data_IF_706878052808
#
_entry.id   IF_706878052808
#
_cell.length_a   1.000
_cell.length_b   1.000
_cell.length_c   1.000
_cell.angle_alpha   90.00
_cell.angle_beta   90.00
_cell.angle_gamma   90.00
#
_symmetry.space_group_name_H-M   'P 1'
#
loop_
_entity.id
_entity.type
_entity.pdbx_description
1 polymer ?
#
# COMPACT_ATOMS: atom_id res chain seq x y z
N UNK A 1 -7.97 -21.98 17.95
CA UNK A 1 -8.31 -20.73 18.53
C UNK A 1 -8.56 -20.50 20.64
N UNK A 2 -9.31 -21.39 20.52
CA UNK A 2 -9.24 -21.55 22.12
C UNK A 2 -8.45 -21.77 22.97
N UNK A 3 -7.28 -22.81 22.55
CA UNK A 3 -6.06 -22.45 23.24
C UNK A 3 -5.21 -21.71 22.99
N UNK A 4 -5.17 -20.62 22.15
CA UNK A 4 -4.62 -19.42 21.98
C UNK A 4 -5.22 -18.70 23.06
N UNK A 5 -6.14 -18.18 22.75
CA UNK A 5 -6.71 -16.95 23.82
C UNK A 5 -6.66 -17.51 25.48
N UNK A 6 -6.65 -18.30 25.85
CA UNK A 6 -6.50 -19.10 26.92
C UNK A 6 -4.97 -18.76 27.27
N UNK A 7 -4.09 -19.53 26.54
CA UNK A 7 -2.40 -19.64 26.99
C UNK A 7 -1.91 -18.45 26.87
N UNK A 8 -1.86 -17.84 25.23
CA UNK A 8 -1.05 -17.06 24.68
C UNK A 8 -2.00 -15.62 24.52
N UNK A 9 -2.84 -15.03 25.35
CA UNK A 9 -3.97 -13.84 24.81
C UNK A 9 -3.38 -12.85 24.37
N UNK A 10 -2.20 -12.37 24.23
CA UNK A 10 -1.57 -11.38 23.47
C UNK A 10 -0.98 -11.69 22.03
N UNK A 11 -1.34 -13.38 21.32
CA UNK A 11 -0.80 -13.67 20.29
C UNK A 11 -2.33 -13.60 19.17
N UNK A 12 -0.93 -12.82 18.03
CA UNK A 12 -1.97 -12.99 16.72
C UNK A 12 -1.85 -14.02 16.02
N UNK A 13 -2.95 -14.64 15.31
CA UNK A 13 -2.61 -15.57 13.84
C UNK A 13 -3.12 -14.99 12.60
N UNK A 14 -2.51 -14.57 12.14
CA UNK A 14 -2.24 -14.17 10.45
C UNK A 14 -2.54 -15.46 9.39
N UNK A 15 -3.27 -15.37 8.74
CA UNK A 15 -3.45 -16.34 7.88
C UNK A 15 -2.49 -15.43 6.14
N UNK A 16 -2.34 -16.39 5.03
CA UNK A 16 -1.92 -16.18 3.99
C UNK A 16 -3.01 -17.13 2.90
N UNK A 17 -3.70 -16.77 3.17
CA UNK A 17 -5.27 -17.42 2.32
C UNK A 17 -5.70 -17.06 1.34
N UNK A 18 -6.00 -15.41 1.77
CA UNK A 18 -6.37 -14.85 0.36
C UNK A 18 -7.86 -14.88 0.47
N UNK A 19 -8.70 -15.23 1.34
CA UNK A 19 -9.89 -15.20 1.45
C UNK A 19 -10.67 -14.87 2.60
N UNK A 20 -10.18 -13.18 3.33
CA UNK A 20 -10.46 -12.82 4.62
C UNK A 20 -11.67 -13.23 4.92
N UNK A 21 -12.96 -13.47 4.32
CA UNK A 21 -14.47 -13.77 4.99
C UNK A 21 -14.31 -15.01 5.37
N UNK A 22 -13.21 -15.80 5.01
CA UNK A 22 -13.22 -17.34 5.48
C UNK A 22 -12.28 -17.79 6.63
N UNK A 23 -10.83 -16.98 6.15
CA UNK A 23 -9.85 -17.17 7.35
C UNK A 23 -10.40 -16.40 9.28
N UNK A 24 -11.10 -15.49 8.77
CA UNK A 24 -11.23 -14.83 9.90
C UNK A 24 -12.77 -15.50 11.01
N UNK A 25 -13.35 -15.71 9.82
CA UNK A 25 -14.64 -16.83 10.77
C UNK A 25 -13.88 -17.97 11.43
N UNK A 26 -13.03 -18.44 10.74
CA UNK A 26 -12.17 -19.82 11.04
C UNK A 26 -11.24 -19.59 12.71
N UNK A 27 -11.05 -18.10 12.83
CA UNK A 27 -10.64 -17.56 13.96
C UNK A 27 -9.17 -16.96 13.90
N UNK A 28 -8.82 -16.63 12.59
CA UNK A 28 -7.63 -15.95 12.48
C UNK A 28 -7.47 -14.20 12.99
N UNK A 29 -7.03 -13.76 13.43
CA UNK A 29 -6.95 -12.13 13.50
C UNK A 29 -6.68 -11.38 12.09
N UNK A 30 -5.81 -11.46 10.92
CA UNK A 30 -5.75 -10.92 10.21
C UNK A 30 -6.06 -12.16 8.78
N UNK A 31 -5.97 -11.24 7.77
CA UNK A 31 -5.61 -11.96 6.68
C UNK A 31 -5.84 -11.33 5.18
N UNK A 32 -5.49 -11.15 4.34
CA UNK A 32 -4.34 -10.45 3.15
C UNK A 32 -5.74 -10.54 1.89
N UNK A 33 -6.39 -9.19 1.35
CA UNK A 33 -6.83 -9.43 -0.01
C UNK A 33 -4.98 -9.74 -1.09
N UNK A 34 -4.63 -10.32 -1.56
CA UNK A 34 -3.80 -10.73 -2.40
C UNK A 34 -3.39 -10.84 -4.08
N UNK A 35 -2.60 -10.54 -4.53
CA UNK A 35 -1.94 -10.95 -6.13
C UNK A 35 -3.53 -12.13 -6.44
N UNK A 36 -3.25 -13.16 -5.84
CA UNK A 36 -4.33 -14.28 -6.27
C UNK A 36 -5.38 -14.51 -5.69
N UNK A 37 -6.27 -15.02 -6.88
CA UNK A 37 -8.13 -15.33 -6.07
C UNK A 37 -8.59 -13.79 -6.51
N UNK A 38 -9.71 -13.81 -6.81
CA UNK A 38 -10.69 -12.58 -6.71
C UNK A 38 -10.64 -11.55 -6.17
N UNK A 39 -9.01 -10.95 -5.97
CA UNK A 39 -9.66 -9.88 -4.76
C UNK A 39 -9.48 -8.41 -5.83
N UNK A 40 -8.87 -8.85 -7.00
CA UNK A 40 -8.86 -7.36 -7.85
C UNK A 40 -7.53 -6.32 -6.92
N UNK A 41 -6.93 -7.25 -6.57
CA UNK A 41 -5.30 -6.57 -6.05
C UNK A 41 -4.68 -6.14 -6.69
N UNK A 42 -4.37 -6.49 -8.06
CA UNK A 42 -3.51 -6.56 -9.22
C UNK A 42 -3.60 -5.54 -9.67
N UNK A 43 -5.21 -4.99 -10.16
CA UNK A 43 -5.56 -3.98 -10.53
C UNK A 43 -5.18 -2.54 -9.66
N UNK A 44 -4.83 -2.49 -8.54
CA UNK A 44 -3.99 -1.64 -8.02
C UNK A 44 -2.91 -0.97 -8.41
N UNK A 45 -1.98 -2.40 -8.69
CA UNK A 45 -0.65 -1.88 -8.50
C UNK A 45 0.41 -2.82 -9.60
N UNK A 46 -0.47 -4.00 -10.26
CA UNK A 46 0.49 -4.83 -10.81
C UNK A 46 -0.18 -5.81 -12.40
N UNK A 47 -1.18 -4.55 -12.72
CA UNK A 47 -1.56 -5.09 -14.12
C UNK A 47 -0.85 -4.03 -14.94
N UNK A 48 -1.47 -4.90 -15.83
CA UNK A 48 -0.66 -3.49 -17.56
C UNK A 48 -0.81 -2.43 -17.25
N UNK A 49 -2.61 -2.00 -16.63
CA UNK A 49 -2.76 -0.74 -16.64
C UNK A 49 -3.40 -0.12 -15.02
N UNK A 50 -2.74 0.18 -14.63
CA UNK A 50 -2.48 -0.22 -12.96
C UNK A 50 -3.30 0.99 -12.38
N UNK A 51 -4.32 0.90 -11.49
CA UNK A 51 -4.84 2.71 -11.10
C UNK A 51 -4.41 2.90 -10.53
N UNK A 52 -2.75 3.03 -9.53
CA UNK A 52 -1.99 3.88 -9.26
C UNK A 52 -0.68 4.06 -10.25
N UNK A 53 -0.78 3.61 -11.42
CA UNK A 53 0.02 4.44 -12.58
C UNK A 53 -0.65 6.02 -12.54
N UNK A 54 0.33 6.81 -13.43
CA UNK A 54 0.15 8.00 -13.51
C UNK A 54 -0.68 8.30 -15.08
N UNK A 55 -0.67 7.30 -15.88
CA UNK A 55 -1.59 7.22 -16.87
C UNK A 55 -2.89 7.30 -16.91
N UNK A 56 -3.81 7.46 -15.73
CA UNK A 56 -5.33 7.39 -15.62
C UNK A 56 -6.57 6.52 -16.48
N UNK A 57 -5.65 4.91 -16.74
CA UNK A 57 -6.35 4.08 -17.40
C UNK A 57 -6.68 3.12 -16.51
N UNK A 58 -6.48 3.08 -15.53
CA UNK A 58 -6.97 1.49 -14.64
C UNK A 58 -8.04 2.64 -13.44
N UNK A 59 -8.81 0.88 -12.73
CA UNK A 59 -9.81 1.25 -12.50
C UNK A 59 -9.36 0.55 -10.87
N UNK A 60 -9.81 1.20 -10.00
CA UNK A 60 -10.11 0.68 -8.35
C UNK A 60 -11.58 0.38 -8.61
N UNK A 61 -12.48 0.13 -9.08
CA UNK A 61 -13.91 -0.25 -8.53
C UNK A 61 -14.01 -1.77 -8.55
N UNK A 62 -13.15 -2.07 -9.11
CA UNK A 62 -13.42 -3.74 -8.70
C UNK A 62 -12.88 -4.37 -7.20
N UNK A 63 -12.12 -3.92 -7.12
CA UNK A 63 -11.25 -3.82 -6.02
C UNK A 63 -11.97 -3.17 -4.96
N UNK A 64 -12.78 -2.44 -5.05
CA UNK A 64 -13.28 -1.76 -4.36
C UNK A 64 -14.64 -2.15 -4.07
N UNK A 65 -14.94 -2.70 -4.28
CA UNK A 65 -16.78 -4.11 -4.60
C UNK A 65 -15.77 -5.40 -3.84
N UNK A 66 -15.06 -5.85 -3.91
CA UNK A 66 -14.44 -6.99 -3.39
C UNK A 66 -14.34 -6.70 -1.61
N UNK A 67 -13.16 -5.53 -1.67
CA UNK A 67 -13.27 -4.84 -0.37
C UNK A 67 -14.24 -4.82 0.58
N UNK A 68 -15.41 -4.10 0.01
CA UNK A 68 -16.99 -4.18 0.50
C UNK A 68 -17.51 -5.15 0.83
N UNK A 69 -17.34 -5.88 -0.05
CA UNK A 69 -17.82 -7.41 0.14
C UNK A 69 -17.70 -8.23 1.08
N UNK A 70 -16.25 -8.59 0.87
CA UNK A 70 -15.25 -9.31 2.17
C UNK A 70 -15.36 -8.55 3.96
N UNK A 71 -15.07 -7.40 3.92
CA UNK A 71 -15.48 -6.46 5.23
C UNK A 71 -16.75 -6.81 5.60
N UNK A 72 -18.18 -7.07 4.80
CA UNK A 72 -19.52 -7.53 5.27
C UNK A 72 -19.74 -8.67 5.17
N UNK A 73 -18.70 -9.56 4.96
CA UNK A 73 -18.63 -11.08 5.61
C UNK A 73 -18.43 -11.70 6.48
N UNK A 74 -17.19 -10.76 6.61
CA UNK A 74 -16.15 -10.73 8.07
C UNK A 74 -16.50 -10.29 9.21
N UNK A 75 -17.32 -8.82 8.99
CA UNK A 75 -18.10 -8.50 10.30
C UNK A 75 -17.34 -8.57 11.14
N UNK A 76 -16.73 -8.01 12.21
CA UNK A 76 -16.22 -7.58 13.61
C UNK A 76 -15.09 -8.76 13.86
N UNK A 77 -14.88 -9.90 12.90
CA UNK A 77 -13.97 -10.88 13.32
C UNK A 77 -12.64 -10.80 13.32
N UNK A 78 -12.11 -9.95 12.79
CA UNK A 78 -10.67 -9.43 12.26
C UNK A 78 -10.20 -8.39 11.67
N UNK A 79 -9.20 -8.18 10.92
CA UNK A 79 -8.22 -7.17 10.03
C UNK A 79 -8.22 -7.92 8.89
N UNK A 80 -8.88 -7.17 7.42
CA UNK A 80 -8.40 -6.87 6.42
C UNK A 80 -7.23 -6.68 5.78
N UNK A 81 -5.79 -7.33 5.20
CA UNK A 81 -5.18 -6.37 5.21
C UNK A 81 -4.74 -6.27 3.92
N UNK A 82 -4.07 -5.20 3.56
CA UNK A 82 -3.70 -4.55 2.47
C UNK A 82 -1.99 -4.77 2.29
N UNK A 83 -1.15 -5.51 1.81
CA UNK A 83 -0.01 -5.58 2.06
C UNK A 83 1.14 -4.71 0.75
N UNK A 84 1.66 -4.03 1.02
CA UNK A 84 2.71 -3.31 -0.52
C UNK A 84 3.39 -4.34 -0.98
N UNK A 85 3.58 -5.31 -0.35
CA UNK A 85 4.12 -6.80 -1.54
C UNK A 85 4.01 -7.82 -0.68
N UNK A 86 4.83 -8.84 -0.97
CA UNK A 86 4.95 -10.23 -0.19
C UNK A 86 6.25 -11.01 -1.45
N UNK A 87 7.28 -12.35 -0.78
CA UNK A 87 8.23 -12.84 -1.16
C UNK A 87 7.52 -13.33 -2.96
N UNK A 88 5.92 -13.07 -3.08
CA UNK A 88 5.60 -14.17 -4.35
C UNK A 88 4.77 -13.39 -4.97
N UNK A 89 5.06 -12.06 -4.79
CA UNK A 89 4.69 -10.99 -6.00
C UNK A 89 5.59 -10.12 -6.59
N UNK A 90 5.34 -9.39 -7.57
CA UNK A 90 6.25 -8.09 -8.33
C UNK A 90 6.77 -7.47 -7.16
N UNK A 91 7.74 -6.48 -6.68
CA UNK A 91 7.63 -5.39 -5.95
C UNK A 91 6.91 -3.97 -6.75
N UNK A 92 6.33 -3.77 -6.03
CA UNK A 92 5.75 -1.91 -6.45
C UNK A 92 6.68 -1.39 -7.27
N UNK A 93 7.94 -1.23 -7.38
CA UNK A 93 8.40 -0.63 -8.17
C UNK A 93 8.95 -0.99 -9.29
N UNK A 94 8.22 -2.09 -9.69
CA UNK A 94 8.59 -2.83 -11.20
C UNK A 94 7.39 -1.85 -12.24
N UNK A 95 6.34 -1.32 -11.38
CA UNK A 95 5.07 -0.96 -12.04
C UNK A 95 4.95 -0.22 -12.18
N UNK A 96 5.52 0.55 -10.41
CA UNK A 96 4.72 2.51 -10.07
C UNK A 96 6.12 2.65 -9.76
N UNK A 97 6.31 4.31 -10.45
CA UNK A 97 7.52 4.38 -10.49
C UNK A 97 7.91 6.25 -9.76
N UNK A 98 8.22 6.73 -8.82
CA UNK A 98 8.82 8.02 -8.63
C UNK A 98 7.35 8.50 -7.63
N UNK A 99 6.56 9.42 -7.84
CA UNK A 99 5.51 10.11 -7.45
C UNK A 99 4.19 8.97 -7.18
N UNK A 100 4.14 7.95 -8.23
CA UNK A 100 3.34 6.92 -8.32
C UNK A 100 3.30 6.29 -6.93
N UNK A 101 4.43 5.77 -6.27
CA UNK A 101 4.91 5.21 -5.19
C UNK A 101 4.36 5.78 -3.99
N UNK A 102 4.27 7.12 -3.45
CA UNK A 102 4.22 7.87 -2.74
C UNK A 102 2.51 7.81 -2.39
N UNK A 103 1.86 7.73 -3.58
CA UNK A 103 0.41 8.23 -3.69
C UNK A 103 0.09 6.74 -3.38
N UNK A 104 0.52 5.23 -3.78
CA UNK A 104 0.23 3.96 -3.29
C UNK A 104 0.39 3.71 -2.51
N UNK A 105 1.17 4.42 -1.65
CA UNK A 105 1.49 4.12 0.07
C UNK A 105 0.40 4.88 0.91
N UNK A 106 -0.18 6.60 0.33
CA UNK A 106 -0.90 6.92 1.04
C UNK A 106 -2.25 6.45 1.23
N UNK A 107 -2.44 5.28 -0.01
CA UNK A 107 -3.94 4.40 0.23
C UNK A 107 -3.08 3.53 1.15
N UNK A 108 -2.40 2.36 0.80
CA UNK A 108 -2.12 1.11 1.46
C UNK A 108 -1.78 1.87 3.71
N UNK A 109 -1.16 2.99 3.68
CA UNK A 109 -1.43 3.27 5.00
C UNK A 109 -2.19 4.06 5.71
N UNK A 110 -2.75 4.42 5.00
CA UNK A 110 -4.89 5.26 5.10
C UNK A 110 -5.63 4.31 4.69
N UNK A 111 -6.16 2.91 4.25
CA UNK A 111 -6.93 2.04 4.92
C UNK A 111 -6.93 1.23 6.10
N UNK A 112 -8.02 0.32 6.50
CA UNK A 112 -8.34 0.19 7.43
C UNK A 112 -7.53 -1.25 7.49
N UNK A 113 -7.25 -1.79 8.77
CA UNK A 113 -6.77 -3.23 8.78
C UNK A 113 -4.92 -3.13 8.87
N UNK A 114 -4.18 -3.91 9.27
CA UNK A 114 -2.75 -3.63 10.13
C UNK A 114 -1.97 -3.55 8.40
N UNK A 115 -1.27 -3.09 8.45
CA UNK A 115 -0.43 -2.37 7.06
C UNK A 115 0.51 -3.53 7.33
N UNK A 116 0.79 -4.01 6.43
CA UNK A 116 2.05 -4.94 6.14
C UNK A 116 2.76 -3.86 5.16
N UNK A 117 4.11 -3.90 5.21
CA UNK A 117 5.20 -3.20 4.24
C UNK A 117 6.12 -4.49 4.47
N UNK A 118 5.97 -4.70 2.94
CA UNK A 118 7.38 -6.13 2.34
C UNK A 118 9.03 -5.08 2.24
N UNK A 119 9.72 -5.56 3.00
CA UNK A 119 10.83 -5.26 2.88
C UNK A 119 11.14 -4.01 1.48
N UNK A 120 11.90 -3.24 2.14
CA UNK A 120 12.65 -2.54 0.92
C UNK A 120 11.54 -1.71 -0.27
N UNK A 121 10.23 -2.37 -0.18
CA UNK A 121 9.35 -1.24 -1.06
C UNK A 121 8.78 0.03 -0.73
N UNK A 122 9.23 0.57 0.84
CA UNK A 122 9.72 1.72 1.55
C UNK A 122 10.70 2.11 0.72
N UNK A 123 11.52 1.99 -0.03
CA UNK A 123 12.92 2.69 -0.69
C UNK A 123 12.58 2.34 -1.85
N UNK A 124 11.82 1.85 -2.21
CA UNK A 124 11.12 1.68 -4.03
C UNK A 124 12.00 0.53 -4.55
N UNK A 125 12.84 -0.65 -3.41
CA UNK A 125 13.82 -1.26 -4.05
C UNK A 125 13.16 -2.05 -5.51
N UNK A 126 13.59 -2.01 -6.55
CA UNK A 126 13.67 -2.83 -7.69
C UNK A 126 13.08 -4.36 -7.64
N UNK A 127 12.50 -4.68 -8.65
CA UNK A 127 12.62 -6.14 -8.93
C UNK A 127 13.63 -6.44 -9.83
N UNK A 128 14.85 -7.71 -9.50
CA UNK A 128 15.58 -7.99 -10.44
C UNK A 128 14.88 -8.77 -11.38
N UNK A 129 15.32 -8.02 -12.39
CA UNK A 129 14.70 -9.12 -13.81
C UNK A 129 16.01 -10.54 -13.91
N UNK A 130 14.97 -11.48 -14.90
CA UNK A 130 15.59 -12.54 -15.55
C UNK A 130 16.98 -13.15 -14.55
N UNK A 131 16.30 -13.07 -13.22
CA UNK A 131 16.82 -14.33 -12.25
C UNK A 131 15.86 -15.69 -12.62
N UNK A 132 17.01 -16.73 -12.63
CA UNK A 132 16.86 -18.26 -12.43
C UNK A 132 15.93 -18.46 -11.28
N UNK A 133 15.02 -19.17 -11.21
CA UNK A 133 14.04 -19.53 -10.17
C UNK A 133 15.02 -21.09 -9.29
N UNK A 134 15.65 -20.48 -8.27
CA UNK A 134 16.24 -21.19 -7.38
C UNK A 134 15.39 -22.23 -6.33
N UNK A 135 14.48 -22.16 -6.35
CA UNK A 135 13.54 -22.73 -5.71
C UNK A 135 12.11 -23.45 -6.28
N UNK A 136 12.33 -23.02 -7.80
CA UNK A 136 10.91 -23.69 -8.59
C UNK A 136 10.07 -22.84 -8.34
N UNK A 137 9.03 -23.81 -8.84
CA UNK A 137 7.38 -22.86 -9.09
C UNK A 137 7.76 -21.96 -10.09
N UNK A 138 6.65 -20.50 -10.14
CA UNK A 138 6.68 -19.57 -10.99
C UNK A 138 7.74 -18.68 -10.57
N UNK A 139 7.87 -17.68 -11.53
CA UNK A 139 9.47 -16.61 -11.23
C UNK A 139 9.00 -15.87 -10.18
N UNK A 140 9.39 -15.89 -9.53
CA UNK A 140 9.27 -14.61 -8.06
C UNK A 140 10.75 -14.37 -7.31
N UNK A 141 11.97 -14.58 -8.04
CA UNK A 141 12.97 -14.20 -7.62
C UNK A 141 13.56 -12.98 -7.29
N UNK A 142 13.15 -12.73 -7.97
CA UNK A 142 13.70 -11.03 -8.44
C UNK A 142 13.09 -10.18 -7.43
N UNK A 143 12.02 -10.81 -6.38
CA UNK A 143 11.70 -9.56 -5.48
C UNK A 143 12.06 -9.82 -4.02
N UNK A 144 13.13 -11.09 -4.11
CA UNK A 144 13.46 -11.88 -2.92
C UNK A 144 14.92 -10.84 -2.48
N UNK A 145 15.10 -10.44 -3.43
CA UNK A 145 16.60 -9.55 -3.20
C UNK A 145 17.25 -8.39 -2.13
N UNK A 146 18.03 -9.15 -1.93
CA UNK A 146 18.61 -8.60 -0.51
C UNK A 146 18.09 -6.87 -0.37
N UNK A 147 18.55 -6.69 0.64
CA UNK A 147 18.24 -5.24 1.22
C UNK A 147 19.09 -4.63 1.06
N UNK A 148 19.12 -3.26 0.02
CA UNK A 148 20.17 -2.28 -0.13
C UNK A 148 19.91 -1.05 1.01
N UNK A 149 20.96 -1.18 1.70
CA UNK A 149 21.67 -0.62 2.59
C UNK A 149 22.12 1.20 2.79
N UNK A 150 23.66 0.61 2.26
CA UNK A 150 24.41 1.87 1.61
C UNK A 150 25.31 1.14 0.36
N UNK A 151 26.43 1.99 -0.04
CA UNK A 151 26.78 1.41 -1.66
C UNK A 151 28.39 1.07 -1.46
N UNK A 152 28.07 0.05 0.43
CA UNK A 152 29.30 -0.83 0.26
C UNK A 152 28.95 -2.27 -0.43
N UNK A 153 30.20 -3.26 -0.41
CA UNK A 153 30.15 -4.49 -0.86
C UNK A 153 28.68 -5.03 -0.39
N UNK A 154 28.07 -5.93 -1.56
CA UNK A 154 26.62 -6.50 -1.81
C UNK A 154 25.45 -5.28 -1.07
N UNK A 155 25.98 -3.98 -1.02
CA UNK A 155 25.17 -2.90 -0.36
C UNK A 155 24.75 -3.02 0.87
N UNK A 156 26.02 -3.37 1.44
CA UNK A 156 25.75 -3.05 2.82
C UNK A 156 25.26 -4.80 3.79
N UNK A 157 24.26 -5.60 3.03
CA UNK A 157 23.78 -6.67 3.32
C UNK A 157 25.00 -7.73 3.54
N UNK A 158 26.00 -7.58 3.26
CA UNK A 158 26.95 -8.76 3.59
C UNK A 158 27.98 -8.56 3.19
N UNK A 159 28.66 -9.16 3.99
CA UNK A 159 30.32 -9.17 3.71
C UNK A 159 30.93 -10.57 2.71
N UNK A 160 30.12 -11.49 2.44
CA UNK A 160 30.53 -12.61 1.61
C UNK A 160 30.70 -11.72 0.22
N UNK A 161 31.62 -12.53 -0.83
CA UNK A 161 32.27 -12.15 -2.05
C UNK A 161 30.74 -11.86 -2.60
N UNK A 162 30.26 -11.45 -3.99
CA UNK A 162 29.08 -10.99 -4.38
C UNK A 162 28.53 -12.47 -4.63
N UNK A 163 30.04 -13.07 -5.60
CA UNK A 163 29.08 -14.80 -6.45
C UNK A 163 28.51 -15.89 -5.46
N UNK A 164 29.13 -15.50 -3.62
CA UNK A 164 28.34 -16.66 -2.60
C UNK A 164 26.77 -16.22 -2.11
N UNK A 165 26.14 -14.98 -2.69
CA UNK A 165 24.91 -14.14 -2.45
C UNK A 165 23.92 -15.15 -2.86
N UNK A 166 22.99 -16.21 -2.22
CA UNK A 166 21.98 -17.06 -2.57
C UNK A 166 21.32 -16.40 -3.72
N UNK A 167 20.98 -14.88 -3.73
CA UNK A 167 20.04 -13.68 -4.72
C UNK A 167 21.17 -12.61 -4.85
N UNK A 168 21.20 -12.60 -5.94
CA UNK A 168 21.87 -11.13 -6.04
C UNK A 168 21.75 -9.60 -5.85
N UNK A 169 22.00 -8.86 -5.73
CA UNK A 169 21.62 -7.64 -5.29
C UNK A 169 21.40 -7.08 -6.97
N UNK A 170 20.26 -6.01 -7.06
CA UNK A 170 20.41 -5.17 -8.10
C UNK A 170 21.31 -3.91 -8.11
N UNK A 171 22.31 -4.37 -9.28
CA UNK A 171 23.50 -3.72 -9.71
C UNK A 171 23.08 -2.81 -10.60
N UNK A 172 21.99 -2.55 -10.84
CA UNK A 172 21.75 -1.69 -11.92
C UNK A 172 21.87 -0.11 -11.48
N UNK A 173 22.65 0.90 -12.21
CA UNK A 173 22.40 2.15 -12.19
C UNK A 173 21.55 2.78 -11.25
N UNK A 174 21.53 3.88 -10.46
CA UNK A 174 20.76 4.56 -9.63
C UNK A 174 19.87 3.22 -8.73
N UNK A 175 20.15 2.50 -8.34
CA UNK A 175 19.73 1.31 -7.44
C UNK A 175 19.55 1.83 -5.90
N UNK A 176 18.18 1.82 -5.47
CA UNK A 176 17.58 2.49 -4.08
C UNK A 176 18.69 2.16 -3.29
N UNK A 177 19.01 2.87 -2.44
CA UNK A 177 19.46 2.54 -0.92
C UNK A 177 19.03 3.34 0.27
N UNK A 178 19.00 2.53 1.28
CA UNK A 178 18.59 3.04 2.79
C UNK A 178 19.04 4.28 2.85
N UNK A 179 20.49 4.14 2.47
CA UNK A 179 21.32 5.69 2.90
C UNK A 179 21.21 6.61 1.84
N UNK A 180 20.63 6.92 0.67
CA UNK A 180 20.41 7.60 -0.64
C UNK A 180 19.11 8.29 -0.25
N UNK A 181 18.27 7.24 0.62
CA UNK A 181 16.48 7.63 0.76
C UNK A 181 16.50 8.60 2.12
N UNK A 182 17.45 8.39 3.12
CA UNK A 182 17.91 8.82 4.44
C UNK A 182 18.44 10.16 4.20
N UNK A 183 19.16 10.68 2.72
CA UNK A 183 20.44 12.13 2.88
C UNK A 183 19.16 12.74 1.70
N UNK A 184 17.56 12.11 1.05
CA UNK A 184 16.67 12.87 0.00
C UNK A 184 15.72 13.41 1.25
N UNK A 185 15.75 14.72 1.68
CA UNK A 185 13.98 14.78 2.22
C UNK A 185 12.71 14.36 1.38
N UNK A 186 13.06 14.60 0.54
CA UNK A 186 11.38 14.18 -0.31
C UNK A 186 11.42 13.05 -0.91
N UNK A 187 12.37 11.62 -0.40
CA UNK A 187 12.44 10.92 -0.90
C UNK A 187 10.91 9.53 -0.18
N UNK A 188 10.90 8.48 -1.33
CA UNK A 188 9.13 7.90 -0.63
C UNK A 188 9.48 7.37 1.07
N UNK A 189 11.07 7.40 1.10
CA UNK A 189 11.61 7.02 2.69
C UNK A 189 10.44 7.81 3.99
N UNK A 190 10.97 9.06 3.51
CA UNK A 190 10.81 9.93 4.54
C UNK A 190 8.89 10.46 4.00
N UNK A 191 8.42 10.05 2.95
CA UNK A 191 7.16 9.97 2.84
C UNK A 191 5.93 8.86 3.67
N UNK A 192 6.70 7.21 3.56
CA UNK A 192 6.13 6.61 4.17
C UNK A 192 6.30 6.57 5.79
N UNK A 193 7.52 7.19 6.14
CA UNK A 193 7.20 7.74 7.94
C UNK A 193 6.51 8.58 7.97
N UNK A 194 6.09 9.92 7.39
CA UNK A 194 5.49 11.13 7.35
C UNK A 194 3.70 9.97 7.88
N UNK A 195 3.23 9.36 6.74
CA UNK A 195 2.19 8.39 6.65
C UNK A 195 1.73 7.49 7.55
N UNK A 196 2.68 6.60 8.21
CA UNK A 196 2.94 5.92 9.31
C UNK A 196 2.77 6.55 11.07
N UNK A 197 3.55 7.77 10.88
CA UNK A 197 3.27 8.94 11.98
C UNK A 197 2.33 9.62 12.17
N UNK A 198 1.32 10.10 10.75
CA UNK A 198 0.07 10.12 10.33
C UNK A 198 -1.10 9.04 11.02
N UNK A 199 -0.79 8.22 10.85
CA UNK A 199 -2.07 6.69 11.20
C UNK A 199 -1.59 6.84 12.81
N UNK A 200 -0.53 6.72 13.18
CA UNK A 200 -0.77 6.50 14.69
C UNK A 200 -1.11 7.52 15.53
N UNK A 201 -1.56 8.64 14.87
CA UNK A 201 -2.02 9.52 15.91
C UNK A 201 -3.86 10.45 15.72
N UNK A 202 -3.82 9.55 14.32
CA UNK A 202 -5.33 9.46 14.07
C UNK A 202 -5.94 8.77 14.39
N UNK A 203 -6.93 8.63 15.31
CA UNK A 203 -7.89 7.13 15.70
C UNK A 203 -8.72 7.18 14.64
N UNK A 204 -9.14 7.80 13.69
CA UNK A 204 -9.68 7.31 12.41
C UNK A 204 -8.72 6.67 11.68
N UNK A 205 -7.38 6.63 11.69
CA UNK A 205 -6.68 5.96 10.60
C UNK A 205 -6.39 4.37 11.29
N UNK A 206 -6.71 4.15 12.21
CA UNK A 206 -6.25 3.28 13.41
C UNK A 206 -6.81 1.74 12.43
N UNK A 207 -6.18 0.63 12.78
CA UNK A 207 -6.64 -0.56 11.95
C UNK A 207 -8.35 -0.88 12.04
N UNK A 208 -9.05 -0.44 13.10
CA UNK A 208 -10.38 -1.00 13.35
C UNK A 208 -11.15 0.44 13.26
N UNK A 209 -10.45 1.19 12.41
CA UNK A 209 -11.74 2.72 12.36
C UNK A 209 -12.31 1.93 10.81
N UNK A 210 -13.69 2.95 11.03
CA UNK A 210 -14.51 2.88 9.62
C UNK A 210 -14.15 3.21 8.75
N UNK A 211 -14.64 2.82 7.76
CA UNK A 211 -14.21 3.10 5.61
C UNK A 211 -15.62 3.02 5.19
N UNK A 212 -16.01 4.46 4.56
CA UNK A 212 -17.05 4.80 3.47
C UNK A 212 -16.62 5.53 2.46
N UNK A 213 -16.94 4.70 1.15
CA UNK A 213 -15.67 5.55 -0.28
C UNK A 213 -17.05 6.13 -0.88
N UNK A 214 -16.77 6.94 -1.05
CA UNK A 214 -17.13 8.68 -1.47
C UNK A 214 -17.17 8.35 -3.34
N UNK A 215 -16.00 7.88 -3.57
CA UNK A 215 -15.57 7.66 -5.36
C UNK A 215 -14.58 6.16 -5.09
N UNK A 216 -15.18 5.82 -6.14
CA UNK A 216 -14.27 3.89 -6.09
C UNK A 216 -13.61 4.23 -7.10
N UNK A 217 -12.71 5.23 -7.38
CA UNK A 217 -11.79 5.30 -8.93
C UNK A 217 -11.99 4.10 -9.84
N UNK A 218 -13.11 4.31 -10.35
CA UNK A 218 -13.98 4.20 -11.87
C UNK A 218 -12.55 4.82 -12.46
N UNK A 219 -12.40 3.63 -13.84
CA UNK A 219 -11.95 4.00 -14.98
C UNK A 219 -10.93 5.90 -14.96
N UNK A 220 -10.31 5.54 -13.95
CA UNK A 220 -9.13 6.38 -13.68
C UNK A 220 -9.85 8.04 -13.17
N UNK A 221 -10.84 7.67 -12.55
CA UNK A 221 -11.19 8.33 -12.02
C UNK A 221 -10.60 8.77 -10.02
N UNK A 222 -10.42 9.91 -9.60
CA UNK A 222 -9.62 9.73 -8.12
C UNK A 222 -10.70 8.95 -7.04
N UNK A 223 -10.27 8.17 -6.55
CA UNK A 223 -10.69 7.58 -5.03
C UNK A 223 -10.82 8.27 -3.89
N UNK A 224 -11.80 8.12 -3.08
CA UNK A 224 -11.98 8.73 -2.27
C UNK A 224 -13.00 8.31 -1.69
N UNK A 225 -12.54 8.33 -0.13
CA UNK A 225 -13.28 7.48 1.28
C UNK A 225 -13.22 8.26 2.21
N UNK A 226 -14.09 8.18 3.15
CA UNK A 226 -14.08 9.13 4.63
C UNK A 226 -13.42 7.62 5.51
N UNK A 227 -12.47 8.07 6.29
CA UNK A 227 -12.26 7.13 7.57
C UNK A 227 -12.66 7.91 8.72
N UNK A 228 -13.25 7.07 10.02
CA UNK A 228 -13.87 7.18 11.23
C UNK A 228 -13.64 6.35 12.06
N UNK A 229 -13.57 7.01 13.01
CA UNK A 229 -13.99 6.58 14.58
C UNK A 229 -15.03 7.31 15.27
N UNK A 230 -14.96 6.60 16.82
CA UNK A 230 -15.85 7.56 17.61
C UNK A 230 -15.79 9.10 17.57
N UNK A 231 -14.32 9.40 17.79
CA UNK A 231 -14.16 11.00 18.03
C UNK A 231 -13.99 12.01 16.59
N UNK A 232 -13.18 11.20 15.22
CA UNK A 232 -12.59 11.78 14.24
C UNK A 232 -13.39 11.40 13.04
N UNK A 233 -13.40 11.94 12.19
CA UNK A 233 -13.61 11.98 10.68
C UNK A 233 -12.47 12.35 9.67
N UNK A 234 -12.36 11.67 9.01
CA UNK A 234 -10.58 11.86 7.98
C UNK A 234 -11.45 11.70 6.09
N UNK A 235 -11.13 12.53 5.59
CA UNK A 235 -11.34 11.93 4.40
C UNK A 235 -9.84 12.23 3.79
N UNK A 236 -9.64 10.76 3.32
CA UNK A 236 -8.65 10.75 2.04
C UNK A 236 -9.22 11.07 0.58
N UNK A 237 -8.39 11.74 -0.30
CA UNK A 237 -8.85 11.42 -1.78
C UNK A 237 -7.53 11.33 -2.59
N UNK A 238 -7.35 10.68 -3.28
CA UNK A 238 -5.77 10.04 -4.20
C UNK A 238 -6.56 10.64 -5.65
N UNK A 239 -5.88 10.82 -5.91
CA UNK A 239 -5.78 10.98 -7.94
C UNK A 239 -4.18 10.62 -8.37
N UNK A 240 -4.48 9.39 -9.23
CA UNK A 240 -3.38 8.67 -9.21
C UNK A 240 -2.57 8.85 -10.36
N UNK A 241 -3.38 10.14 -11.46
CA UNK A 241 -3.51 10.21 -12.82
C UNK A 241 -2.51 11.54 -12.75
N UNK A 242 -1.70 11.79 -14.72
CA UNK A 242 -1.19 12.52 -15.15
C UNK A 242 -2.04 13.79 -14.96
N UNK A 243 -3.51 14.19 -14.62
CA UNK A 243 -4.32 15.15 -14.85
C UNK A 243 -5.15 15.66 -13.78
N UNK A 244 -6.15 16.85 -13.75
CA UNK A 244 -6.68 17.62 -12.65
C UNK A 244 -7.78 16.71 -12.53
N UNK A 245 -8.19 16.53 -11.60
CA UNK A 245 -9.85 15.94 -11.48
C UNK A 245 -10.95 16.53 -10.55
N UNK A 246 -11.65 16.55 -10.93
CA UNK A 246 -13.06 16.94 -9.70
C UNK A 246 -13.91 16.26 -9.34
N UNK A 247 -14.01 16.22 -7.90
CA UNK A 247 -15.12 15.50 -7.80
C UNK A 247 -15.99 16.19 -6.57
N UNK A 248 -17.48 16.03 -6.69
CA UNK A 248 -18.31 16.22 -5.02
C UNK A 248 -17.70 15.44 -4.08
N UNK A 249 -17.76 15.94 -2.98
CA UNK A 249 -16.99 15.46 -1.79
C UNK A 249 -18.47 15.89 -0.62
N UNK A 250 -19.40 15.21 -0.01
CA UNK A 250 -19.96 15.34 1.15
C UNK A 250 -19.38 16.25 2.32
N UNK A 251 -20.07 17.43 3.07
CA UNK A 251 -18.96 17.44 3.98
C UNK A 251 -18.10 18.67 3.82
N UNK A 252 -17.58 19.54 5.03
CA UNK A 252 -16.07 20.30 5.16
C UNK A 252 -15.16 19.54 5.74
N UNK A 253 -14.08 19.97 4.85
CA UNK A 253 -13.11 19.58 4.97
C UNK A 253 -11.91 20.94 4.66
N UNK A 254 -11.50 21.23 5.81
CA UNK A 254 -10.78 22.42 5.96
C UNK A 254 -9.26 22.25 6.20
N UNK A 255 -9.35 21.93 7.27
CA UNK A 255 -7.66 21.02 7.33
C UNK A 255 -6.99 19.64 6.48
N UNK A 256 -6.06 20.33 6.34
CA UNK A 256 -4.84 19.64 5.38
C UNK A 256 -4.03 19.28 6.54
N UNK A 257 -4.25 17.71 7.27
CA UNK A 257 -3.14 16.49 7.66
C UNK A 257 -2.03 16.32 6.78
N UNK A 258 -2.24 15.88 5.45
CA UNK A 258 -1.04 15.38 4.75
C UNK A 258 -1.79 15.47 3.62
N UNK A 259 -0.24 15.74 2.85
CA UNK A 259 -0.34 16.25 1.07
C UNK A 259 0.86 15.79 0.52
N UNK A 260 0.69 14.81 -0.91
CA UNK A 260 1.76 14.45 -1.70
C UNK A 260 1.28 14.75 -2.90
N UNK A 261 2.37 15.32 -3.67
CA UNK A 261 1.65 15.65 -5.29
C UNK A 261 1.27 16.76 -5.38
N UNK A 262 0.17 16.76 -4.72
CA UNK A 262 -0.33 18.22 -5.01
C UNK A 262 -1.66 18.32 -3.79
N UNK A 263 -2.36 19.89 -4.32
CA UNK A 263 -3.07 19.76 -2.85
C UNK A 263 -4.42 19.65 -3.76
N UNK A 264 -5.17 19.73 -2.55
CA UNK A 264 -6.85 19.72 -3.02
C UNK A 264 -7.54 21.35 -2.70
N UNK A 265 -8.31 21.55 -3.44
CA UNK A 265 -9.19 22.99 -3.71
C UNK A 265 -10.46 22.67 -3.75
N UNK A 266 -11.05 23.83 -2.71
CA UNK A 266 -12.74 23.57 -2.89
C UNK A 266 -12.77 24.99 -3.67
N UNK A 267 -14.37 24.50 -4.79
CA UNK A 267 -14.83 25.59 -5.83
C UNK A 267 -16.14 24.90 -5.60
N UNK A 268 -16.70 26.32 -5.36
CA UNK A 268 -18.75 25.73 -5.95
C UNK A 268 -18.84 24.34 -5.67
N UNK A 269 -18.56 24.12 -4.19
CA UNK A 269 -19.02 23.09 -3.98
C UNK A 269 -18.61 21.28 -4.25
N UNK A 270 -17.51 21.80 -5.06
CA UNK A 270 -16.18 20.42 -5.92
C UNK A 270 -15.16 20.49 -5.08
N UNK A 271 -14.06 19.44 -5.20
CA UNK A 271 -13.23 19.22 -5.04
C UNK A 271 -12.39 19.35 -6.16
N UNK A 272 -11.20 20.26 -5.93
CA UNK A 272 -10.30 20.25 -7.78
C UNK A 272 -9.11 19.52 -6.89
N UNK A 273 -8.50 18.54 -7.90
CA UNK A 273 -7.90 17.83 -7.17
C UNK A 273 -6.54 17.53 -8.20
N UNK A 274 -5.25 18.29 -7.76
CA UNK A 274 -3.95 17.97 -8.69
C UNK A 274 -4.21 16.60 -9.29
N UNK A 275 -2.74 16.90 -10.27
CA UNK A 275 -2.74 15.44 -10.79
C UNK A 275 -1.57 14.59 -9.86
N UNK A 276 -1.63 13.30 -9.96
CA UNK A 276 -0.43 12.84 -9.02
C UNK A 276 -0.85 13.09 -7.51
N UNK A 277 -1.47 13.00 -7.13
CA UNK A 277 -1.58 13.84 -5.63
C UNK A 277 -2.60 12.66 -4.84
N UNK A 278 -2.36 12.41 -3.70
CA UNK A 278 -3.02 11.77 -2.36
C UNK A 278 -2.76 13.26 -0.90
N UNK A 279 -4.23 13.64 -0.55
CA UNK A 279 -4.73 14.08 0.28
C UNK A 279 -5.20 13.80 1.43
N UNK A 280 -4.83 14.24 2.45
CA UNK A 280 -5.28 13.98 3.56
C UNK A 280 -6.44 15.45 4.47
N UNK A 281 -7.39 15.02 4.89
CA UNK A 281 -8.11 16.38 4.91
C UNK A 281 -9.10 15.79 6.58
N UNK A 282 -9.30 16.77 7.22
CA UNK A 282 -9.96 16.77 8.45
C UNK A 282 -10.85 18.26 8.72
#
# INVERSE_FOLDING_TARGET
RPFLSKEFPEAAMVSEWGEPDKSLQAGFDMDFLLHFGPSHYNDLFRCEEPYFSSRGKGSAAAFVEKYKESRKKAGETGLICIPSGNHDMDRLARTLHGDELKVAFAFLLTMPGAPFIYYGDEIGLRYVENLVSVEGGYNRTGSRSPMQWNHSVNFGFSNASPEKLYIPTDDKPNSPTVEDQMADPASLYYEVKKLIALRRVHSALLSDGDIEFVSDGADGAPLAYIRSSADEKILVIINPADKEAVLEVPGIWNESLYTVGGTVKAENGKRIISPKSANVLR
#
